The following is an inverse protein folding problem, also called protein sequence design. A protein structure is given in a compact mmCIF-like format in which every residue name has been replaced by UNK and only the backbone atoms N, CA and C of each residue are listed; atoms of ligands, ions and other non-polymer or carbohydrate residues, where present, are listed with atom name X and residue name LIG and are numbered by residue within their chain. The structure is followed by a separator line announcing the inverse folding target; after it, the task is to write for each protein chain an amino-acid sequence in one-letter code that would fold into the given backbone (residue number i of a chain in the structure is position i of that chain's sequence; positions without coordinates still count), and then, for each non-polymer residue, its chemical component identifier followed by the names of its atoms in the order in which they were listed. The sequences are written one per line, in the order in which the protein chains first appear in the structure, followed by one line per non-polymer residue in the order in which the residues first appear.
data_IF_537102252361
#
_entry.id   IF_537102252361
#
_cell.length_a   1.000
_cell.length_b   1.000
_cell.length_c   1.000
_cell.angle_alpha   90.00
_cell.angle_beta   90.00
_cell.angle_gamma   90.00
#
_symmetry.space_group_name_H-M   'P 1'
#
loop_
_entity.id
_entity.type
_entity.pdbx_description
1 polymer ?
#
# COMPACT_ATOMS: atom_id res chain seq x y z
N UNK A 1 68.80 23.02 9.15
CA UNK A 1 67.70 23.54 10.22
C UNK A 1 66.33 23.96 8.70
N UNK A 2 65.21 23.33 9.13
CA UNK A 2 64.00 24.42 8.22
C UNK A 2 63.16 23.15 8.69
N UNK A 3 61.99 23.56 9.62
CA UNK A 3 60.80 22.72 9.66
C UNK A 3 59.85 22.56 8.40
N UNK A 4 58.81 21.82 8.61
CA UNK A 4 58.15 21.55 7.18
C UNK A 4 57.23 20.55 7.01
N UNK A 5 55.68 20.71 8.11
CA UNK A 5 54.66 20.13 7.77
C UNK A 5 54.40 18.77 7.50
N UNK A 6 53.92 17.88 8.89
CA UNK A 6 53.44 16.23 8.64
C UNK A 6 52.07 16.25 7.62
N UNK A 7 52.35 16.04 6.21
CA UNK A 7 51.34 15.78 5.92
C UNK A 7 50.32 14.36 6.03
N UNK A 8 49.58 14.14 6.85
CA UNK A 8 48.59 13.12 7.80
C UNK A 8 47.80 12.22 6.51
N UNK A 9 48.59 11.27 5.82
CA UNK A 9 47.92 10.19 4.96
C UNK A 9 46.47 9.55 5.59
N UNK A 10 45.55 10.46 5.43
CA UNK A 10 44.53 9.79 5.38
C UNK A 10 43.29 10.19 3.88
N UNK A 11 44.35 9.92 3.08
CA UNK A 11 43.35 9.62 1.69
C UNK A 11 43.41 8.11 1.41
N UNK A 12 42.62 7.15 2.05
CA UNK A 12 41.71 5.68 1.78
C UNK A 12 41.08 5.29 2.72
N UNK A 13 39.89 5.49 2.37
CA UNK A 13 38.52 4.24 2.85
C UNK A 13 37.38 5.26 4.18
N UNK A 14 37.26 6.14 3.55
CA UNK A 14 35.89 6.26 3.60
C UNK A 14 34.80 5.18 2.56
N UNK A 15 34.97 4.11 2.69
CA UNK A 15 33.57 3.50 2.37
C UNK A 15 32.35 3.59 2.85
N UNK A 16 32.22 4.87 2.07
CA UNK A 16 30.34 5.53 2.54
C UNK A 16 29.76 4.53 1.72
N UNK A 17 29.03 3.74 2.14
CA UNK A 17 28.10 2.79 2.18
C UNK A 17 26.78 3.75 2.04
N UNK A 18 27.25 5.15 1.10
CA UNK A 18 25.64 5.81 1.08
C UNK A 18 24.93 5.36 0.74
N UNK A 19 23.45 4.96 1.21
CA UNK A 19 22.53 4.32 0.40
C UNK A 19 22.45 4.84 -0.46
N UNK A 20 21.67 4.55 -1.98
CA UNK A 20 21.42 5.02 -3.37
C UNK A 20 20.63 6.29 -2.87
N UNK A 21 19.60 6.09 -1.52
CA UNK A 21 18.42 6.59 -1.27
C UNK A 21 18.51 8.26 -0.71
N UNK A 22 20.04 8.40 0.14
CA UNK A 22 20.68 9.09 0.89
C UNK A 22 20.68 10.53 0.36
N UNK A 23 20.86 10.90 -1.07
CA UNK A 23 20.93 11.87 -2.09
C UNK A 23 19.19 12.24 -2.39
N UNK A 24 18.17 11.22 -2.58
CA UNK A 24 17.62 11.45 -3.41
C UNK A 24 16.20 12.09 -2.83
N UNK A 25 15.39 13.06 -3.06
CA UNK A 25 13.84 13.56 -2.59
C UNK A 25 13.06 12.97 -3.14
N UNK A 26 12.53 12.24 -2.86
CA UNK A 26 11.14 11.68 -3.46
C UNK A 26 10.16 12.82 -3.55
N UNK A 27 9.17 12.97 -4.22
CA UNK A 27 7.95 13.63 -3.83
C UNK A 27 7.12 13.11 -3.16
N UNK A 28 5.95 14.44 -2.73
CA UNK A 28 5.14 13.95 -1.32
C UNK A 28 4.46 12.30 -1.63
N UNK A 29 4.17 11.55 -0.57
CA UNK A 29 3.79 10.16 -0.97
C UNK A 29 4.25 9.43 -1.82
N UNK A 30 5.61 8.96 -1.57
CA UNK A 30 6.10 8.48 -1.92
C UNK A 30 7.70 8.11 -1.21
N UNK A 31 8.10 6.69 -0.82
CA UNK A 31 9.68 6.42 0.13
C UNK A 31 10.43 6.06 -1.20
N UNK A 32 11.78 6.74 -0.64
CA UNK A 32 12.82 6.13 -1.57
C UNK A 32 12.89 4.55 -1.04
N UNK A 33 13.27 3.51 -1.98
CA UNK A 33 13.39 2.02 -2.00
C UNK A 33 14.77 1.59 -2.59
N UNK A 34 15.60 0.95 -1.75
CA UNK A 34 16.77 0.21 -2.71
C UNK A 34 16.56 -0.85 -3.16
N UNK A 35 16.43 -0.79 -4.48
CA UNK A 35 15.73 -1.49 -5.12
C UNK A 35 17.15 -2.54 -6.01
N UNK A 36 17.43 -3.85 -6.18
CA UNK A 36 18.14 -4.52 -6.60
C UNK A 36 20.13 -4.10 -5.89
N UNK A 37 19.60 -4.00 -4.93
CA UNK A 37 21.17 -3.44 -3.86
C UNK A 37 21.63 -2.15 -4.44
N UNK A 38 21.31 -1.44 -5.55
CA UNK A 38 21.81 -0.26 -5.75
C UNK A 38 21.26 1.01 -6.34
N UNK A 39 19.78 0.59 -6.97
CA UNK A 39 18.80 1.34 -7.80
C UNK A 39 18.21 2.12 -6.71
N UNK A 40 18.15 3.39 -6.32
CA UNK A 40 17.08 4.32 -5.60
C UNK A 40 16.16 4.37 -6.25
N UNK A 41 14.99 3.98 -6.09
CA UNK A 41 13.33 4.18 -6.87
C UNK A 41 12.40 4.42 -5.29
N UNK A 42 12.19 6.31 -5.99
CA UNK A 42 10.52 6.35 -5.40
C UNK A 42 9.71 5.50 -5.44
N UNK A 43 9.16 4.95 -4.35
CA UNK A 43 7.66 3.97 -5.12
C UNK A 43 6.40 4.98 -4.25
N UNK A 44 5.55 4.66 -4.41
CA UNK A 44 4.31 5.23 -3.44
C UNK A 44 4.30 4.37 -2.53
N UNK A 45 3.79 5.03 -1.25
CA UNK A 45 3.85 4.62 -0.02
C UNK A 45 2.83 3.93 0.50
N UNK A 46 3.11 2.45 0.49
CA UNK A 46 1.78 1.74 0.88
C UNK A 46 0.77 2.63 2.13
N UNK A 47 0.22 2.51 1.25
CA UNK A 47 -1.42 2.83 2.12
C UNK A 47 -1.83 1.92 3.18
N UNK A 48 -1.76 2.20 4.38
CA UNK A 48 -2.29 1.78 5.14
C UNK A 48 -3.54 0.49 5.43
N UNK A 49 -3.71 -0.88 5.78
CA UNK A 49 -4.61 -1.29 5.39
C UNK A 49 -6.06 -0.73 7.07
N UNK A 50 -7.29 -0.53 6.30
CA UNK A 50 -8.42 0.12 7.08
C UNK A 50 -9.71 -0.88 6.69
N UNK A 51 -10.00 -1.96 7.57
CA UNK A 51 -11.04 -3.41 7.28
C UNK A 51 -10.84 -3.88 5.68
N UNK A 52 -12.07 -3.28 5.04
CA UNK A 52 -12.23 -4.20 3.66
C UNK A 52 -11.16 -2.83 2.71
N UNK A 53 -10.84 -1.66 3.19
CA UNK A 53 -10.19 -0.42 2.59
C UNK A 53 -8.80 -0.29 2.40
N UNK A 54 -7.98 0.33 1.82
CA UNK A 54 -6.54 0.73 1.84
C UNK A 54 -6.22 2.01 2.08
N UNK A 55 -6.09 2.80 2.99
CA UNK A 55 -5.82 4.12 2.69
C UNK A 55 -4.56 4.53 2.05
N UNK A 56 -5.34 6.27 1.28
CA UNK A 56 -4.17 6.75 0.81
C UNK A 56 -2.91 7.13 1.70
N UNK A 57 -2.04 6.89 0.57
CA UNK A 57 -0.31 7.16 1.75
C UNK A 57 -0.67 8.65 2.51
N UNK A 58 -1.17 10.05 2.45
CA UNK A 58 -1.51 10.61 3.47
C UNK A 58 -2.75 10.78 4.37
N UNK A 59 -3.46 9.67 4.47
CA UNK A 59 -4.52 9.07 4.94
C UNK A 59 -4.42 8.68 5.86
N UNK A 60 -4.51 8.28 7.54
CA UNK A 60 -4.49 7.48 8.28
C UNK A 60 -6.03 6.79 8.63
N UNK A 61 -5.92 5.22 9.39
CA UNK A 61 -6.89 4.24 9.53
C UNK A 61 -7.65 5.57 10.93
N UNK A 62 -8.86 5.52 10.48
CA UNK A 62 -9.66 6.32 11.62
C UNK A 62 -10.67 5.34 12.01
N UNK A 63 -11.50 4.42 11.35
CA UNK A 63 -12.40 3.62 11.68
C UNK A 63 -12.16 2.60 10.96
N UNK A 64 -11.46 1.27 11.40
CA UNK A 64 -10.92 0.11 10.90
C UNK A 64 -12.34 -0.70 10.58
N UNK A 65 -13.82 -0.99 11.30
CA UNK A 65 -15.04 -1.50 11.68
C UNK A 65 -15.56 -0.57 9.43
N UNK A 66 -15.60 0.22 9.50
CA UNK A 66 -16.00 1.01 8.48
C UNK A 66 -14.67 1.47 7.15
N UNK A 67 -13.88 1.33 7.38
CA UNK A 67 -13.01 1.55 6.51
C UNK A 67 -12.67 3.04 6.29
N UNK A 68 -13.22 3.39 7.17
CA UNK A 68 -12.83 4.92 7.32
C UNK A 68 -11.63 5.76 7.32
N UNK A 69 -11.06 6.27 5.80
CA UNK A 69 -9.14 6.97 6.00
C UNK A 69 -10.08 8.57 6.66
N UNK A 70 -9.18 9.15 7.44
CA UNK A 70 -9.21 10.57 7.84
C UNK A 70 -7.39 11.11 7.55
N UNK A 71 -7.54 12.76 7.61
CA UNK A 71 -6.37 13.05 7.54
C UNK A 71 -5.65 13.05 9.14
N UNK A 72 -4.47 12.75 9.26
CA UNK A 72 -3.99 12.70 10.43
C UNK A 72 -4.79 13.69 11.37
N UNK A 73 -4.33 14.08 12.74
CA UNK A 73 -5.30 14.46 13.62
C UNK A 73 -6.71 14.87 13.53
N UNK A 74 -7.38 14.81 12.57
CA UNK A 74 -8.64 14.79 12.11
C UNK A 74 -9.89 13.76 13.31
N UNK A 75 -10.95 14.29 13.72
CA UNK A 75 -11.96 13.50 14.76
C UNK A 75 -12.99 12.76 13.42
N UNK A 76 -13.34 11.51 14.28
CA UNK A 76 -14.04 10.47 13.51
C UNK A 76 -14.92 9.93 14.40
N UNK A 77 -15.44 8.93 13.99
CA UNK A 77 -16.69 8.45 14.90
C UNK A 77 -16.14 7.11 14.77
N UNK A 78 -16.27 6.57 16.02
CA UNK A 78 -16.00 4.73 16.02
C UNK A 78 -17.01 4.18 16.10
N UNK A 79 -17.98 4.04 15.07
CA UNK A 79 -19.41 3.15 14.49
C UNK A 79 -18.75 1.78 14.71
N UNK A 80 -19.58 1.14 14.74
CA UNK A 80 -19.23 -0.63 14.29
C UNK A 80 -19.96 -0.01 12.85
N UNK A 81 -19.66 -0.98 11.76
CA UNK A 81 -20.19 -0.62 10.73
C UNK A 81 -20.51 -2.71 10.33
N UNK A 82 -21.64 -3.25 10.00
CA UNK A 82 -22.02 -4.43 9.50
C UNK A 82 -21.74 -4.37 8.13
N UNK A 83 -20.52 -5.23 8.13
CA UNK A 83 -20.17 -5.38 6.64
C UNK A 83 -20.56 -6.87 6.26
N UNK A 84 -21.72 -6.43 4.88
CA UNK A 84 -22.55 -7.64 4.79
C UNK A 84 -21.06 -9.05 4.17
N UNK A 85 -21.51 -10.21 4.70
CA UNK A 85 -20.56 -11.15 4.34
C UNK A 85 -20.39 -11.60 3.03
N UNK A 86 -19.13 -11.27 2.66
CA UNK A 86 -19.03 -11.89 1.48
C UNK A 86 -19.82 -13.42 0.92
N UNK A 87 -20.24 -13.60 -0.35
CA UNK A 87 -20.54 -14.72 -0.50
C UNK A 87 -19.90 -15.48 -1.89
N UNK A 88 -19.97 -16.89 -1.63
CA UNK A 88 -19.33 -17.99 -2.07
C UNK A 88 -20.12 -18.22 -3.65
N UNK A 89 -19.35 -17.96 -4.95
CA UNK A 89 -19.47 -18.09 -6.17
C UNK A 89 -18.58 -19.19 -6.83
N UNK A 90 -18.87 -20.25 -6.86
CA UNK A 90 -17.79 -20.91 -7.75
C UNK A 90 -16.89 -20.85 -7.01
N UNK A 91 -15.11 -20.77 -7.52
CA UNK A 91 -14.05 -20.98 -6.68
C UNK A 91 -13.64 -19.33 -6.46
N UNK A 92 -14.73 -18.03 -6.05
CA UNK A 92 -14.19 -16.86 -6.00
C UNK A 92 -15.25 -16.28 -4.78
N UNK A 93 -14.71 -15.43 -4.13
CA UNK A 93 -15.85 -14.88 -3.30
C UNK A 93 -16.55 -13.22 -4.16
N UNK A 94 -18.10 -13.01 -3.90
CA UNK A 94 -18.00 -12.19 -4.63
C UNK A 94 -17.55 -10.16 -3.29
N UNK A 95 -17.64 -9.71 -4.27
CA UNK A 95 -17.42 -8.22 -3.65
C UNK A 95 -18.51 -7.96 -2.63
N UNK A 96 -18.12 -7.52 -1.45
CA UNK A 96 -18.72 -7.16 -0.26
C UNK A 96 -20.20 -6.34 -1.00
N UNK A 97 -21.74 -6.82 -0.84
CA UNK A 97 -22.56 -6.26 -1.18
C UNK A 97 -23.62 -6.54 -2.42
N UNK A 98 -22.71 -7.19 -3.51
CA UNK A 98 -22.82 -8.03 -4.42
C UNK A 98 -23.65 -9.42 -4.00
N UNK A 99 -24.02 -10.21 -5.20
CA UNK A 99 -24.78 -11.26 -4.68
C UNK A 99 -23.97 -12.47 -6.12
N UNK A 100 -24.20 -13.80 -5.64
CA UNK A 100 -23.47 -14.75 -6.50
C UNK A 100 -24.70 -14.85 -7.87
N UNK A 101 -24.48 -14.46 -8.93
CA UNK A 101 -25.19 -14.91 -9.80
C UNK A 101 -24.88 -15.73 -10.81
N UNK A 102 -23.70 -16.86 -10.61
CA UNK A 102 -23.60 -17.57 -12.01
C UNK A 102 -22.50 -18.43 -11.12
N UNK A 103 -22.62 -19.44 -10.39
CA UNK A 103 -21.71 -20.29 -9.88
C UNK A 103 -20.71 -20.86 -10.95
N UNK A 104 -20.96 -21.44 -11.72
CA UNK A 104 -20.69 -21.99 -13.00
C UNK A 104 -19.41 -21.37 -13.25
N UNK A 105 -19.52 -19.61 -13.40
CA UNK A 105 -18.40 -18.94 -14.54
C UNK A 105 -18.05 -17.94 -12.70
N UNK A 106 -18.00 -18.25 -11.73
CA UNK A 106 -17.76 -17.17 -10.60
C UNK A 106 -18.34 -15.78 -10.72
N UNK A 107 -19.63 -15.62 -11.28
CA UNK A 107 -20.10 -14.04 -11.43
C UNK A 107 -20.83 -13.47 -10.83
N UNK A 108 -20.15 -12.16 -10.17
CA UNK A 108 -21.24 -11.66 -9.31
C UNK A 108 -22.12 -10.20 -10.34
N UNK A 109 -23.08 -10.19 -9.16
CA UNK A 109 -23.50 -8.93 -9.81
C UNK A 109 -24.07 -8.35 -8.64
N UNK A 110 -24.66 -6.82 -8.64
CA UNK A 110 -25.19 -6.27 -8.03
C UNK A 110 -27.02 -6.86 -7.69
N UNK A 111 -27.51 -6.80 -6.11
CA UNK A 111 -28.94 -6.83 -6.11
C UNK A 111 -29.89 -7.00 -7.02
N UNK A 112 -30.53 -7.55 -8.02
CA UNK A 112 -31.60 -7.54 -8.51
C UNK A 112 -30.73 -7.48 -10.25
N UNK A 113 -29.65 -7.25 -10.32
CA UNK A 113 -28.67 -6.84 -11.81
C UNK A 113 -28.65 -8.37 -12.47
N UNK A 114 -29.33 -8.32 -13.47
CA UNK A 114 -28.99 -9.25 -14.55
C UNK A 114 -28.11 -10.50 -15.05
N UNK A 115 -27.83 -11.52 -15.13
CA UNK A 115 -26.40 -12.38 -15.90
C UNK A 115 -27.46 -13.89 -16.79
N UNK A 116 -26.41 -13.79 -17.33
CA UNK A 116 -26.97 -14.86 -18.00
C UNK A 116 -26.08 -16.47 -16.89
N UNK A 117 -27.15 -17.80 -17.39
CA UNK A 117 -26.74 -18.86 -16.36
C UNK A 117 -26.27 -19.68 -17.80
N UNK A 118 -25.14 -19.31 -18.38
CA UNK A 118 -24.34 -20.25 -18.69
C UNK A 118 -23.16 -21.45 -17.92
N UNK A 119 -23.02 -22.42 -18.50
CA UNK A 119 -21.62 -23.37 -17.95
C UNK A 119 -20.03 -22.88 -18.55
N UNK A 120 -19.60 -22.62 -17.21
CA UNK A 120 -18.12 -22.49 -17.95
C UNK A 120 -17.26 -23.03 -17.76
N UNK A 121 -17.21 -24.44 -16.94
CA UNK A 121 -16.56 -25.45 -16.48
C UNK A 121 -15.48 -25.62 -16.73
#
# INVERSE_FOLDING_TARGET
MALGVLGNPIASEIRQDLSPCATVRCAANTTCEVINGNQAKCVLDKGEICGITVCAADLVCCNPSCGICTRPNMACTQQVCEVPPQKQCGTKLCPTGQVCCNSSCGICTPPGGFCTQQFCG
#
